data_IF_019615484846
#
_entry.id   IF_019615484846
#
_cell.length_a   1.000
_cell.length_b   1.000
_cell.length_c   1.000
_cell.angle_alpha   90.00
_cell.angle_beta   90.00
_cell.angle_gamma   90.00
#
_symmetry.space_group_name_H-M   'P 1'
#
loop_
_entity.id
_entity.type
_entity.pdbx_description
1 polymer ?
#
# COMPACT_ATOMS: atom_id res chain seq x y z
N UNK A 1 39.61 -55.82 -36.61
CA UNK A 1 40.15 -55.54 -34.90
C UNK A 1 40.91 -54.84 -34.94
N UNK A 2 40.98 -53.88 -34.06
CA UNK A 2 40.42 -53.72 -32.90
C UNK A 2 40.40 -52.20 -33.11
N UNK A 3 38.94 -51.30 -32.55
CA UNK A 3 38.96 -50.07 -32.46
C UNK A 3 39.23 -49.59 -31.29
N UNK A 4 40.03 -48.18 -31.28
CA UNK A 4 40.06 -47.91 -29.80
C UNK A 4 40.10 -46.36 -30.10
N UNK A 5 39.27 -45.94 -28.96
CA UNK A 5 39.01 -44.34 -28.98
C UNK A 5 39.39 -43.67 -28.26
N UNK A 6 39.75 -42.58 -28.03
CA UNK A 6 40.07 -42.36 -26.68
C UNK A 6 39.94 -40.65 -27.07
N UNK A 7 38.48 -39.82 -26.86
CA UNK A 7 38.30 -39.14 -25.38
C UNK A 7 39.05 -37.74 -25.50
N UNK A 8 37.93 -36.98 -26.32
CA UNK A 8 38.29 -35.56 -26.16
C UNK A 8 37.33 -34.77 -24.84
N UNK A 9 38.27 -34.76 -23.89
CA UNK A 9 38.01 -33.81 -22.67
C UNK A 9 37.52 -32.39 -22.94
N UNK A 10 36.33 -32.09 -23.35
CA UNK A 10 36.07 -31.01 -23.54
C UNK A 10 35.82 -29.96 -22.05
N UNK A 11 36.85 -29.04 -22.09
CA UNK A 11 36.48 -28.12 -20.88
C UNK A 11 35.91 -26.72 -20.91
N UNK A 12 34.54 -27.52 -21.31
CA UNK A 12 33.51 -26.24 -21.43
C UNK A 12 32.76 -26.13 -19.82
N UNK A 13 33.10 -24.97 -19.41
CA UNK A 13 32.66 -23.79 -18.62
C UNK A 13 32.31 -24.42 -17.25
N UNK A 14 32.53 -24.71 -16.24
CA UNK A 14 31.87 -24.66 -15.21
C UNK A 14 31.68 -23.07 -14.26
N UNK A 15 30.76 -22.59 -15.02
CA UNK A 15 29.87 -21.30 -14.68
C UNK A 15 29.24 -21.76 -13.94
N UNK A 16 29.54 -21.63 -12.41
CA UNK A 16 28.44 -21.80 -11.49
C UNK A 16 26.93 -21.33 -11.06
N UNK A 17 26.60 -21.84 -10.76
CA UNK A 17 25.16 -21.56 -10.66
C UNK A 17 24.49 -21.64 -9.07
N UNK A 18 25.67 -20.91 -8.32
CA UNK A 18 26.14 -20.91 -6.90
C UNK A 18 25.50 -19.74 -6.51
N UNK A 19 25.01 -18.77 -7.44
CA UNK A 19 24.76 -16.77 -6.82
C UNK A 19 23.47 -16.74 -6.64
N UNK A 20 22.38 -17.49 -7.26
CA UNK A 20 21.28 -17.06 -7.76
C UNK A 20 20.02 -17.63 -6.58
N UNK A 21 20.70 -18.48 -5.46
CA UNK A 21 19.79 -19.07 -4.84
C UNK A 21 19.64 -18.93 -3.20
N UNK A 22 20.65 -18.06 -3.04
CA UNK A 22 20.73 -17.19 -1.40
C UNK A 22 20.55 -16.03 -1.37
N UNK A 23 20.15 -15.05 -2.25
CA UNK A 23 19.80 -13.62 -1.91
C UNK A 23 18.66 -14.02 -1.03
N UNK A 24 17.65 -15.02 -1.78
CA UNK A 24 16.23 -15.01 -1.23
C UNK A 24 16.48 -14.74 0.62
N UNK A 25 17.12 -15.76 1.14
CA UNK A 25 17.11 -16.58 2.74
C UNK A 25 17.77 -15.31 3.52
N UNK A 26 17.81 -13.81 3.28
CA UNK A 26 18.69 -12.99 4.22
C UNK A 26 17.63 -11.52 3.96
N UNK A 27 16.41 -11.62 2.95
CA UNK A 27 15.86 -10.47 2.89
C UNK A 27 14.59 -10.32 4.03
N UNK A 28 14.49 -8.94 4.94
CA UNK A 28 13.31 -9.65 5.86
C UNK A 28 12.13 -9.43 5.32
N UNK A 29 10.94 -9.91 5.51
CA UNK A 29 10.11 -9.82 5.23
C UNK A 29 9.31 -10.42 4.15
N UNK A 30 10.41 -10.50 3.21
CA UNK A 30 10.49 -11.13 1.87
C UNK A 30 8.97 -11.67 1.39
N UNK A 31 8.81 -12.53 2.23
CA UNK A 31 7.56 -13.82 2.22
C UNK A 31 5.88 -12.52 2.68
N UNK A 32 6.29 -11.77 3.22
CA UNK A 32 4.71 -10.54 3.13
C UNK A 32 4.93 -9.82 1.82
N UNK A 33 6.37 -9.14 1.66
CA UNK A 33 6.23 -8.52 0.27
C UNK A 33 5.72 -9.37 -1.11
N UNK A 34 6.10 -10.45 -1.17
CA UNK A 34 5.67 -11.16 -1.96
C UNK A 34 4.48 -11.60 -2.10
N UNK A 35 3.49 -11.90 -1.29
CA UNK A 35 2.08 -11.92 -1.10
C UNK A 35 1.36 -11.07 -1.43
N UNK A 36 1.63 -9.39 -1.06
CA UNK A 36 1.61 -7.74 -1.50
C UNK A 36 1.40 -7.89 -2.77
N UNK A 37 2.83 -8.44 -3.88
CA UNK A 37 2.54 -8.34 -5.11
C UNK A 37 1.86 -9.22 -5.52
N UNK A 38 1.70 -10.65 -5.49
CA UNK A 38 0.79 -11.37 -5.58
C UNK A 38 -0.81 -11.38 -5.56
N UNK A 39 -1.19 -10.87 -4.28
CA UNK A 39 -2.77 -11.33 -3.81
C UNK A 39 -3.18 -9.65 -3.84
N UNK A 40 -2.15 -8.60 -3.41
CA UNK A 40 -2.64 -7.14 -2.85
C UNK A 40 -2.55 -6.74 -1.77
N UNK A 41 -2.04 -5.62 -1.76
CA UNK A 41 -1.26 -4.81 -0.19
C UNK A 41 -1.61 -5.27 0.48
N UNK A 42 -3.12 -5.00 0.80
CA UNK A 42 -3.89 -5.35 2.05
C UNK A 42 -3.71 -6.46 2.63
N UNK A 43 -2.60 -7.25 2.11
CA UNK A 43 -2.73 -8.59 2.47
C UNK A 43 -1.54 -8.27 3.45
N UNK A 44 -0.43 -7.19 3.58
CA UNK A 44 0.78 -6.88 4.12
C UNK A 44 0.16 -6.42 5.39
N UNK A 45 -1.08 -5.98 4.96
CA UNK A 45 -1.53 -5.01 7.00
C UNK A 45 -1.92 -5.90 7.30
N UNK A 46 -2.11 -7.13 6.76
CA UNK A 46 -2.86 -8.40 7.79
C UNK A 46 -1.95 -9.31 7.92
N UNK A 47 -0.63 -9.20 7.41
CA UNK A 47 0.34 -9.91 7.77
C UNK A 47 1.10 -9.54 8.77
N UNK A 48 1.13 -8.14 8.73
CA UNK A 48 2.17 -7.46 9.59
C UNK A 48 1.31 -7.14 11.12
N UNK A 49 2.14 -6.81 11.86
CA UNK A 49 1.83 -5.86 13.21
C UNK A 49 1.69 -4.41 12.77
N UNK A 50 0.54 -4.06 13.78
CA UNK A 50 0.52 -2.31 13.39
C UNK A 50 1.42 -1.71 14.01
N UNK A 51 3.14 -1.81 13.48
CA UNK A 51 4.18 -1.22 13.64
C UNK A 51 4.91 -0.32 12.56
N UNK A 52 4.98 0.70 12.87
CA UNK A 52 5.81 1.65 11.62
C UNK A 52 7.59 0.99 11.33
N UNK A 53 7.83 0.12 12.32
CA UNK A 53 9.23 0.00 11.80
C UNK A 53 8.72 -1.51 10.77
N UNK A 54 8.29 -2.10 11.02
CA UNK A 54 8.19 -3.06 10.12
C UNK A 54 7.44 -2.79 8.66
N UNK A 55 6.81 -1.86 8.81
CA UNK A 55 6.23 -0.86 7.69
C UNK A 55 7.41 -0.74 7.23
N UNK A 56 8.40 0.22 7.88
CA UNK A 56 9.54 0.64 7.38
C UNK A 56 10.66 -0.53 6.55
N UNK A 57 10.41 -1.66 6.79
CA UNK A 57 11.67 -2.76 6.51
C UNK A 57 10.65 -3.25 5.36
N UNK A 58 9.58 -3.09 5.25
CA UNK A 58 8.66 -3.64 4.07
C UNK A 58 9.06 -2.62 3.20
N UNK A 59 9.17 -1.87 3.33
CA UNK A 59 9.45 -0.46 2.11
C UNK A 59 10.80 -0.56 1.49
N UNK A 60 11.62 -0.91 2.35
CA UNK A 60 13.47 -1.14 2.23
C UNK A 60 13.24 -2.43 1.01
N UNK A 61 12.55 -3.65 1.69
CA UNK A 61 12.42 -4.80 1.17
C UNK A 61 11.94 -4.47 -0.45
N UNK A 62 10.90 -3.53 -0.43
CA UNK A 62 10.47 -3.80 -1.95
C UNK A 62 11.34 -2.83 -2.97
N UNK A 63 12.07 -1.56 -2.52
CA UNK A 63 13.27 -0.88 -3.14
C UNK A 63 13.78 -2.17 -3.37
N UNK A 64 14.57 -3.01 -2.60
CA UNK A 64 15.48 -3.83 -3.26
C UNK A 64 15.15 -4.67 -3.96
N UNK A 65 13.93 -4.74 -3.98
CA UNK A 65 13.36 -6.02 -5.09
C UNK A 65 13.00 -5.34 -6.27
N UNK A 66 13.34 -3.99 -6.37
CA UNK A 66 12.60 -3.35 -7.21
C UNK A 66 11.39 -3.29 -7.72
N UNK A 67 10.68 -3.44 -6.90
CA UNK A 67 9.12 -3.46 -7.42
C UNK A 67 8.70 -2.08 -7.43
N UNK A 68 7.80 -1.89 -8.49
CA UNK A 68 7.14 -0.57 -8.92
C UNK A 68 6.10 -1.21 -8.08
N UNK A 69 5.78 -0.38 -6.89
CA UNK A 69 4.54 -0.24 -5.54
C UNK A 69 3.36 0.75 -6.52
N UNK A 70 3.90 1.80 -7.13
CA UNK A 70 2.65 2.41 -7.53
C UNK A 70 2.34 2.29 -8.69
N UNK A 71 3.03 0.99 -9.64
CA UNK A 71 2.66 0.30 -10.99
C UNK A 71 2.27 1.47 -11.97
N UNK A 72 3.42 2.79 -12.19
CA UNK A 72 3.18 3.99 -12.46
C UNK A 72 2.28 5.05 -12.70
N UNK A 73 1.13 4.90 -11.46
CA UNK A 73 0.13 5.61 -10.68
C UNK A 73 0.86 7.01 -10.60
N UNK A 74 -0.09 8.14 -10.96
CA UNK A 74 0.33 9.50 -10.18
C UNK A 74 -0.76 9.38 -9.21
N UNK A 75 0.21 9.91 -8.10
CA UNK A 75 -0.60 10.23 -6.75
C UNK A 75 -1.67 10.76 -6.60
N UNK A 76 -2.32 11.48 -7.82
CA UNK A 76 -3.93 11.86 -7.57
C UNK A 76 -4.98 10.64 -8.08
N UNK A 77 -4.54 9.95 -8.77
CA UNK A 77 -5.29 8.68 -9.22
C UNK A 77 -5.33 7.63 -7.90
N UNK A 78 -4.11 7.58 -7.24
CA UNK A 78 -4.43 7.37 -5.37
C UNK A 78 -5.00 7.59 -4.88
N UNK A 79 -5.17 9.08 -4.80
CA UNK A 79 -6.38 9.63 -4.03
C UNK A 79 -7.36 9.28 -4.58
N UNK A 80 -7.72 9.55 -5.78
CA UNK A 80 -8.74 8.91 -6.14
C UNK A 80 -9.05 7.75 -6.14
N UNK A 81 -8.31 6.97 -6.10
CA UNK A 81 -9.19 5.27 -5.82
C UNK A 81 -9.25 5.08 -3.89
N UNK A 82 -8.47 6.01 -3.26
CA UNK A 82 -8.42 6.06 -1.69
C UNK A 82 -10.54 6.57 -1.89
N UNK A 83 -10.40 7.68 -2.15
CA UNK A 83 -11.94 8.62 -2.08
C UNK A 83 -12.92 7.36 -2.74
N UNK A 84 -12.87 6.71 -3.44
CA UNK A 84 -13.38 5.49 -3.79
C UNK A 84 -14.07 4.52 -2.96
N UNK A 85 -13.71 4.39 -1.73
CA UNK A 85 -13.68 3.41 -0.90
C UNK A 85 -14.90 3.76 -0.28
N UNK A 86 -15.25 5.31 -0.19
CA UNK A 86 -16.48 5.43 0.59
C UNK A 86 -17.55 5.06 -0.24
N UNK A 87 -18.85 4.52 1.08
CA UNK A 87 -20.42 4.39 0.36
C UNK A 87 -21.08 5.71 -0.61
N UNK A 88 -21.32 5.58 -1.34
CA UNK A 88 -21.91 6.73 -2.29
C UNK A 88 -23.50 6.39 -2.55
N UNK A 89 -24.56 7.29 -2.62
CA UNK A 89 -25.71 7.21 -2.55
C UNK A 89 -25.94 7.76 -4.33
N UNK A 90 -26.68 6.98 -4.83
CA UNK A 90 -27.68 7.32 -6.09
C UNK A 90 -28.64 7.55 -5.82
N UNK A 91 -29.56 8.62 -6.61
CA UNK A 91 -31.14 8.66 -6.63
C UNK A 91 -31.35 7.82 -7.66
N UNK A 92 -32.19 6.88 -7.55
CA UNK A 92 -32.73 6.08 -8.45
C UNK A 92 -34.25 6.38 -8.22
N UNK A 93 -34.89 6.26 -9.21
CA UNK A 93 -36.39 5.85 -8.87
C UNK A 93 -37.21 6.51 -7.82
N UNK A 94 -36.47 7.83 -7.53
CA UNK A 94 -37.07 8.69 -6.40
C UNK A 94 -36.43 8.35 -5.16
N UNK A 95 -35.68 7.34 -5.35
CA UNK A 95 -34.91 6.54 -3.71
C UNK A 95 -33.59 6.66 -3.91
N UNK A 96 -32.66 6.81 -2.63
CA UNK A 96 -31.69 6.69 -2.37
C UNK A 96 -31.37 5.37 -2.33
N UNK A 97 -30.43 5.08 -3.18
CA UNK A 97 -29.54 3.72 -3.08
C UNK A 97 -28.08 3.71 -2.82
N UNK A 98 -27.74 2.54 -2.00
CA UNK A 98 -26.46 2.81 -1.63
C UNK A 98 -25.63 1.94 -2.65
N UNK A 99 -24.07 2.98 -2.87
CA UNK A 99 -23.62 2.54 -3.90
C UNK A 99 -22.05 1.82 -3.44
N UNK A 100 -21.93 1.09 -2.92
CA UNK A 100 -21.04 0.28 -2.04
C UNK A 100 -19.10 0.33 -2.76
N UNK A 101 -19.02 1.24 -2.11
CA UNK A 101 -17.39 1.82 -2.70
C UNK A 101 -16.43 0.40 -2.57
N UNK A 102 -15.39 0.69 -3.42
CA UNK A 102 -14.34 -0.63 -3.24
C UNK A 102 -13.01 -0.33 -2.02
N UNK A 103 -13.97 -1.07 -1.05
CA UNK A 103 -12.81 -0.96 0.22
C UNK A 103 -11.67 -1.37 -0.13
N UNK A 104 -11.64 -2.81 -0.43
CA UNK A 104 -9.88 -3.84 -0.76
C UNK A 104 -9.16 -2.52 -1.74
N UNK A 105 -9.65 -2.07 -2.67
CA UNK A 105 -8.91 -1.43 -3.45
C UNK A 105 -8.08 -0.22 -2.62
N UNK A 106 -9.03 0.30 -2.04
CA UNK A 106 -8.83 1.66 -1.22
C UNK A 106 -7.59 1.28 0.67
N UNK A 107 -7.68 -0.06 0.76
CA UNK A 107 -7.06 -0.53 1.48
C UNK A 107 -5.22 -0.80 0.50
N UNK A 108 -5.61 -1.35 -0.65
CA UNK A 108 -4.53 -1.48 -1.24
C UNK A 108 -3.67 -0.51 -1.60
N UNK A 109 -4.42 1.03 -2.03
CA UNK A 109 -3.79 2.05 -2.19
C UNK A 109 -3.26 2.37 -0.53
N UNK A 110 -3.94 2.52 0.43
CA UNK A 110 -3.71 3.12 1.76
C UNK A 110 -2.01 2.71 1.67
N UNK A 111 -1.52 0.96 1.36
CA UNK A 111 -0.52 0.91 1.60
C UNK A 111 0.58 1.72 0.75
N UNK A 112 0.18 1.64 -0.37
CA UNK A 112 1.03 2.64 -1.46
C UNK A 112 1.38 4.07 -1.26
N UNK A 113 0.28 4.63 -0.37
CA UNK A 113 0.57 6.19 0.17
C UNK A 113 1.02 6.25 1.49
N UNK A 114 1.29 4.62 2.70
CA UNK A 114 2.24 4.68 3.24
C UNK A 114 3.33 4.84 2.91
N UNK A 115 3.91 3.84 1.80
CA UNK A 115 5.16 4.00 1.51
C UNK A 115 5.60 5.11 0.85
N UNK A 116 4.68 5.96 0.15
CA UNK A 116 5.40 7.10 -0.64
C UNK A 116 5.52 7.79 0.59
N UNK A 117 5.07 8.39 1.89
CA UNK A 117 5.10 9.09 3.11
C UNK A 117 6.62 8.40 3.11
N UNK A 118 6.61 7.17 3.42
CA UNK A 118 7.86 6.32 4.01
C UNK A 118 9.06 6.87 3.45
N UNK A 119 9.20 7.06 1.96
CA UNK A 119 10.25 7.18 1.18
C UNK A 119 10.34 8.80 0.82
N UNK A 120 9.81 9.78 1.37
CA UNK A 120 10.00 11.05 1.20
C UNK A 120 10.27 11.34 -0.66
N UNK A 121 9.63 10.31 -1.08
CA UNK A 121 9.41 11.00 -2.81
C UNK A 121 8.26 11.22 -3.56
N UNK A 122 7.73 12.71 -3.09
CA UNK A 122 6.68 13.19 -3.39
C UNK A 122 6.76 14.20 -4.95
N UNK A 123 7.39 13.18 -5.86
CA UNK A 123 7.46 14.24 -7.39
C UNK A 123 6.16 14.42 -7.97
N UNK A 124 5.54 15.60 -7.54
CA UNK A 124 4.61 16.29 -8.54
C UNK A 124 4.74 16.66 -9.30
N UNK A 125 4.80 16.40 -10.54
CA UNK A 125 4.62 16.05 -12.13
C UNK A 125 4.63 18.05 -12.72
N UNK A 126 3.85 18.50 -11.38
CA UNK A 126 3.30 20.25 -11.49
C UNK A 126 4.36 21.01 -11.34
N UNK A 127 5.69 20.60 -11.07
CA UNK A 127 6.49 21.59 -10.51
C UNK A 127 8.35 21.65 -11.38
N UNK A 128 7.90 20.74 -12.35
CA UNK A 128 9.33 21.24 -13.12
C UNK A 128 9.74 22.23 -14.20
N UNK A 129 8.78 23.39 -14.24
CA UNK A 129 8.77 24.84 -14.68
C UNK A 129 8.92 25.58 -13.74
N UNK A 130 10.29 25.47 -12.91
CA UNK A 130 10.61 26.49 -12.42
C UNK A 130 11.69 27.32 -13.33
N UNK A 131 11.27 27.32 -14.24
CA UNK A 131 12.06 29.05 -14.55
C UNK A 131 12.31 29.79 -13.47
N UNK A 132 13.86 29.40 -13.35
CA UNK A 132 14.44 30.72 -12.71
C UNK A 132 14.38 31.92 -13.03
N UNK A 133 13.63 32.71 -12.64
CA UNK A 133 13.51 34.32 -12.26
C UNK A 133 13.74 34.31 -11.32
N UNK A 134 15.06 34.88 -10.70
CA UNK A 134 15.08 35.38 -8.94
C UNK A 134 14.37 36.23 -8.74
N UNK A 135 13.00 36.17 -7.78
CA UNK A 135 13.31 36.93 -7.08
C UNK A 135 13.46 36.61 -5.60
N UNK A 136 14.17 36.95 -4.40
CA UNK A 136 14.01 36.65 -2.94
C UNK A 136 12.62 36.48 -2.68
N UNK A 137 12.41 36.35 -0.89
CA UNK A 137 11.62 36.65 0.16
C UNK A 137 10.30 36.75 0.09
N UNK A 138 9.55 35.13 0.33
CA UNK A 138 8.56 34.60 0.71
C UNK A 138 8.83 33.55 1.79
N UNK A 139 8.81 34.41 3.02
CA UNK A 139 8.71 33.90 4.49
C UNK A 139 7.64 33.17 4.20
N UNK A 140 7.24 31.91 4.54
CA UNK A 140 6.10 31.14 4.85
C UNK A 140 6.31 31.19 6.21
N UNK A 141 5.16 32.28 6.63
CA UNK A 141 4.95 32.20 7.89
C UNK A 141 3.88 31.07 8.18
N UNK A 142 4.12 30.57 9.30
CA UNK A 142 3.50 29.48 10.52
C UNK A 142 2.29 30.01 11.01
N UNK A 143 1.62 30.64 10.20
CA UNK A 143 0.00 31.22 11.11
C UNK A 143 0.28 30.53 11.87
N UNK A 144 0.35 30.44 13.18
CA UNK A 144 -0.34 29.92 14.16
C UNK A 144 -1.56 31.14 14.70
N UNK A 145 -2.43 30.72 15.55
CA UNK A 145 -3.83 31.49 15.59
C UNK A 145 -4.87 31.24 14.63
N UNK A 146 -6.42 30.63 15.29
CA UNK A 146 -7.22 30.98 16.58
C UNK A 146 -7.27 29.53 17.12
N UNK A 147 -6.99 29.66 18.44
CA UNK A 147 -7.90 29.24 19.50
C UNK A 147 -9.53 30.12 19.68
N UNK A 148 -10.40 29.78 19.49
CA UNK A 148 -11.72 30.25 19.92
C UNK A 148 -12.51 29.55 20.42
N UNK A 149 -12.72 29.83 21.63
CA UNK A 149 -13.31 29.39 23.00
C UNK A 149 -14.67 30.03 23.08
N UNK A 150 -16.14 28.95 22.89
CA UNK A 150 -17.38 29.01 22.54
C UNK A 150 -17.74 28.07 23.07
N UNK A 151 -18.61 28.79 24.39
CA UNK A 151 -19.60 28.00 24.86
C UNK A 151 -20.60 26.94 24.66
N UNK A 152 -20.84 26.20 25.65
CA UNK A 152 -21.75 25.15 26.30
C UNK A 152 -23.21 25.53 25.49
N UNK A 153 -23.65 24.18 24.70
CA UNK A 153 -24.79 23.66 24.60
C UNK A 153 -25.00 22.15 24.95
N UNK A 154 -25.22 21.52 26.28
CA UNK A 154 -26.09 20.85 26.56
C UNK A 154 -27.57 20.29 25.61
N UNK A 155 -27.42 19.33 24.38
CA UNK A 155 -28.97 18.71 24.30
C UNK A 155 -28.57 17.50 23.78
N UNK A 156 -29.32 16.51 24.95
CA UNK A 156 -29.52 15.22 25.10
C UNK A 156 -29.93 14.70 23.88
N UNK A 157 -29.41 13.93 23.11
CA UNK A 157 -30.05 13.30 22.23
C UNK A 157 -29.35 11.91 22.31
N UNK A 158 -30.58 10.70 23.02
CA UNK A 158 -30.21 9.51 22.97
C UNK A 158 -31.00 8.90 21.93
N UNK A 159 -29.99 8.33 21.15
CA UNK A 159 -29.89 7.33 19.82
C UNK A 159 -29.47 6.02 19.71
N UNK A 160 -30.23 5.65 20.89
CA UNK A 160 -30.45 3.76 20.95
C UNK A 160 -30.55 2.81 19.64
N UNK A 161 -29.17 2.61 18.95
CA UNK A 161 -29.35 1.66 18.38
C UNK A 161 -29.18 0.36 18.45
N UNK A 162 -30.29 -0.18 18.83
CA UNK A 162 -30.42 -1.69 18.70
C UNK A 162 -29.63 -3.03 17.92
N UNK A 163 -28.66 -3.42 19.24
CA UNK A 163 -28.97 -5.19 18.90
C UNK A 163 -29.44 -5.82 17.69
N UNK A 164 -28.65 -6.51 17.17
CA UNK A 164 -28.56 -7.43 16.61
C UNK A 164 -27.04 -8.60 16.43
N UNK A 165 -27.27 -9.43 17.82
CA UNK A 165 -26.17 -10.30 17.51
C UNK A 165 -27.10 -11.71 16.96
N UNK A 166 -26.44 -11.96 15.62
CA UNK A 166 -27.05 -12.83 15.31
C UNK A 166 -25.30 -14.19 15.42
N UNK A 167 -26.00 -14.47 16.78
CA UNK A 167 -25.05 -15.67 17.00
C UNK A 167 -25.35 -17.01 15.89
N UNK A 168 -25.30 -17.39 14.87
CA UNK A 168 -26.33 -18.24 14.73
C UNK A 168 -25.21 -19.80 14.69
N UNK A 169 -25.80 -20.57 15.58
CA UNK A 169 -25.02 -21.82 16.41
C UNK A 169 -25.75 -22.52 15.53
N UNK A 170 -25.27 -22.99 14.65
CA UNK A 170 -25.77 -24.31 14.07
C UNK A 170 -25.33 -25.59 14.63
N UNK A 171 -25.78 -25.98 15.78
CA UNK A 171 -25.00 -27.41 16.27
C UNK A 171 -25.72 -28.26 15.28
N UNK A 172 -24.62 -29.11 14.87
CA UNK A 172 -25.17 -30.43 13.98
C UNK A 172 -24.65 -31.77 15.47
N UNK A 173 -25.60 -32.09 16.17
CA UNK A 173 -25.70 -33.50 16.56
C UNK A 173 -26.13 -34.35 15.37
N UNK A 174 -25.40 -35.71 15.72
CA UNK A 174 -25.63 -37.15 15.71
C UNK A 174 -25.31 -37.49 13.76
#
# INVERSE_FOLDING_TARGET
>A
MVRDSEEHTSIHDCLAPAVATTATRTTPLFDVALKGVKLGYRHCFRSLPADLSQTRTLCETYEFLCVDILGGKPITAIIDDLKAGKTDYELEYKRYIPVKGNKSKTRDMALVLVYLILLGEFTDEAKDTVQVEDKEDSSCGWNKEAVEEGDDVTTEEEDHDDYYGSDGYDVYDS
#
